data_IF_195571556517
#
_entry.id   IF_195571556517
#
_cell.length_a   1.000
_cell.length_b   1.000
_cell.length_c   1.000
_cell.angle_alpha   90.00
_cell.angle_beta   90.00
_cell.angle_gamma   90.00
#
_symmetry.space_group_name_H-M   'P 1'
#
loop_
_entity.id
_entity.type
_entity.pdbx_description
1 polymer ?
#
# COMPACT_ATOMS: atom_id res chain seq x y z
N UNK A 1 -7.69 9.92 30.38
CA UNK A 1 -7.45 9.79 29.24
C UNK A 1 -6.01 9.40 29.54
N UNK A 2 -5.40 9.45 30.52
CA UNK A 2 -4.22 8.25 30.69
C UNK A 2 -4.50 6.85 30.85
N UNK A 3 -5.10 6.49 31.27
CA UNK A 3 -5.51 5.30 31.46
C UNK A 3 -4.81 4.13 29.92
N UNK A 4 -4.39 2.76 30.16
CA UNK A 4 -4.03 2.12 29.36
C UNK A 4 -5.04 1.95 28.12
N UNK A 5 -5.89 1.02 28.82
CA UNK A 5 -7.26 0.72 28.47
C UNK A 5 -8.03 2.02 27.42
N UNK A 6 -7.75 3.18 27.50
CA UNK A 6 -8.28 4.22 26.57
C UNK A 6 -8.30 4.02 25.33
N UNK A 7 -9.08 3.91 24.32
CA UNK A 7 -9.35 4.06 22.86
C UNK A 7 -7.99 4.80 22.40
N UNK A 8 -7.78 6.01 22.84
CA UNK A 8 -6.74 7.07 22.25
C UNK A 8 -5.40 5.96 22.83
N UNK A 9 -5.41 5.45 23.21
CA UNK A 9 -3.87 4.89 23.82
C UNK A 9 -4.05 3.37 22.97
N UNK A 10 -5.20 2.40 23.06
CA UNK A 10 -4.84 1.07 22.79
C UNK A 10 -5.01 1.01 21.30
N UNK A 11 -5.33 2.08 20.59
CA UNK A 11 -5.37 2.24 19.46
C UNK A 11 -4.47 2.07 18.01
N UNK A 12 -3.35 3.34 18.62
CA UNK A 12 -2.12 2.88 18.24
C UNK A 12 -0.91 1.85 18.71
N UNK A 13 -1.51 1.37 19.48
CA UNK A 13 -0.43 0.21 20.30
C UNK A 13 -1.11 -1.16 19.31
N UNK A 14 -2.26 -0.88 19.15
CA UNK A 14 -2.80 -2.51 17.86
C UNK A 14 -2.25 -2.00 16.52
N UNK A 15 -2.58 -0.79 16.21
CA UNK A 15 -2.23 -0.50 14.56
C UNK A 15 -0.75 -0.48 14.23
N UNK A 16 0.15 -0.26 15.71
CA UNK A 16 1.80 -0.32 15.37
C UNK A 16 2.16 -1.50 15.20
N UNK A 17 1.64 -2.61 15.44
CA UNK A 17 1.90 -3.84 14.97
C UNK A 17 1.50 -4.22 13.80
N UNK A 18 0.00 -4.01 13.51
CA UNK A 18 -0.27 -3.82 11.82
C UNK A 18 0.62 -3.23 10.87
N UNK A 19 1.00 -1.89 11.13
CA UNK A 19 1.98 -1.10 10.58
C UNK A 19 3.25 -1.60 9.91
N UNK A 20 4.07 -2.61 11.30
CA UNK A 20 5.06 -3.33 11.46
C UNK A 20 5.29 -4.55 10.28
N UNK A 21 4.19 -5.26 10.78
CA UNK A 21 3.97 -6.39 9.49
C UNK A 21 3.35 -6.15 8.22
N UNK A 22 2.72 -4.74 7.80
CA UNK A 22 2.34 -4.66 6.74
C UNK A 22 3.72 -4.13 6.10
N UNK A 23 4.75 -3.59 6.76
CA UNK A 23 6.03 -2.63 6.04
C UNK A 23 7.14 -4.13 5.68
N UNK A 24 6.66 -5.23 6.23
CA UNK A 24 7.84 -5.84 6.29
C UNK A 24 7.34 -6.97 5.08
N UNK A 25 6.27 -7.26 4.92
CA UNK A 25 5.41 -7.95 3.89
C UNK A 25 5.21 -7.29 2.33
N UNK A 26 5.38 -6.02 2.51
CA UNK A 26 5.46 -5.45 1.29
C UNK A 26 7.29 -4.98 0.89
N UNK A 27 8.05 -5.28 1.72
CA UNK A 27 9.40 -5.62 1.49
C UNK A 27 10.07 -6.59 0.56
N UNK A 28 9.09 -7.78 1.48
CA UNK A 28 9.24 -9.14 1.20
C UNK A 28 8.89 -9.47 -0.57
N UNK A 29 7.67 -8.35 -0.58
CA UNK A 29 7.05 -8.47 -2.01
C UNK A 29 7.47 -7.77 -2.87
N UNK A 30 9.43 -7.11 -2.80
CA UNK A 30 9.86 -6.56 -3.38
C UNK A 30 9.50 -4.85 -3.61
N UNK A 31 8.46 -4.13 -2.65
CA UNK A 31 7.71 -3.19 -3.14
C UNK A 31 8.82 -2.14 -1.80
N UNK A 32 8.41 -0.92 -2.07
CA UNK A 32 9.68 0.17 -0.80
C UNK A 32 8.52 0.87 -0.09
N UNK A 33 8.05 0.27 1.11
CA UNK A 33 7.07 1.23 1.90
C UNK A 33 7.69 2.15 2.78
N UNK A 34 7.20 3.28 2.30
CA UNK A 34 7.41 4.37 3.73
C UNK A 34 6.43 3.96 5.14
N UNK A 35 7.59 4.12 5.95
CA UNK A 35 6.72 3.45 7.30
C UNK A 35 6.36 4.60 7.78
N UNK A 36 5.08 4.42 8.45
CA UNK A 36 4.49 5.98 8.40
C UNK A 36 4.28 6.32 9.97
N UNK A 37 4.66 7.81 10.80
CA UNK A 37 5.04 7.80 12.08
C UNK A 37 3.78 7.50 13.02
N UNK A 38 2.23 7.66 11.89
CA UNK A 38 1.02 7.47 12.47
C UNK A 38 0.26 7.32 11.71
N UNK A 39 -1.48 7.47 11.94
CA UNK A 39 -2.16 6.99 11.69
C UNK A 39 -2.49 5.43 10.73
N UNK A 40 -3.10 5.20 9.66
CA UNK A 40 -3.27 3.43 9.29
C UNK A 40 -2.94 3.74 7.92
N UNK A 41 -2.43 3.94 6.87
CA UNK A 41 -2.25 4.22 5.62
C UNK A 41 -0.78 3.97 5.44
N UNK A 42 -0.04 3.48 4.30
CA UNK A 42 1.16 2.81 4.45
C UNK A 42 1.23 3.19 2.88
N UNK A 43 2.41 3.77 1.80
CA UNK A 43 2.85 4.44 1.10
C UNK A 43 3.90 3.29 0.60
N UNK A 44 3.78 2.98 -0.56
CA UNK A 44 4.60 2.12 -0.92
C UNK A 44 5.07 2.22 -2.35
N UNK A 45 6.53 2.54 -2.94
CA UNK A 45 7.16 2.28 -3.91
C UNK A 45 7.16 1.25 -4.76
N UNK A 46 6.47 1.32 -6.54
CA UNK A 46 6.70 0.40 -6.74
C UNK A 46 7.57 0.03 -8.07
N UNK A 47 8.21 1.10 -7.86
CA UNK A 47 9.35 1.16 -9.38
C UNK A 47 9.76 0.12 -9.44
N UNK A 48 10.57 -0.72 -8.21
CA UNK A 48 11.42 -1.68 -8.13
C UNK A 48 10.76 -3.57 -8.62
N UNK A 49 9.47 -3.51 -9.06
CA UNK A 49 8.94 -4.58 -9.68
C UNK A 49 8.89 -4.74 -11.30
N UNK A 50 9.08 -3.68 -11.80
CA UNK A 50 9.47 -4.02 -13.17
C UNK A 50 8.30 -3.94 -14.45
N UNK A 51 7.25 -3.90 -13.25
CA UNK A 51 5.72 -4.14 -14.54
C UNK A 51 5.22 -3.25 -15.63
N UNK A 52 5.96 -3.60 -17.00
CA UNK A 52 5.39 -2.92 -18.06
C UNK A 52 4.37 -2.91 -18.30
N UNK A 53 3.55 -1.89 -18.36
CA UNK A 53 2.40 -1.32 -18.30
C UNK A 53 2.00 -0.46 -19.87
N UNK A 54 2.91 -0.48 -20.58
CA UNK A 54 3.26 0.42 -21.90
C UNK A 54 1.92 0.26 -22.96
N UNK A 55 1.47 -1.20 -22.88
CA UNK A 55 0.23 -1.23 -23.45
C UNK A 55 -1.42 -1.12 -23.15
N UNK A 56 -1.03 -0.26 -22.14
CA UNK A 56 -2.77 0.64 -21.51
C UNK A 56 -2.18 2.00 -21.97
N UNK A 57 -3.03 2.21 -22.53
CA UNK A 57 -3.32 3.23 -24.05
C UNK A 57 -4.13 4.84 -23.02
N UNK A 58 -4.48 4.25 -21.63
CA UNK A 58 -5.14 5.39 -21.24
C UNK A 58 -4.22 6.55 -20.60
N UNK A 59 -4.41 7.89 -21.02
CA UNK A 59 -3.85 8.57 -20.42
C UNK A 59 -4.22 8.96 -18.81
N UNK A 60 -3.67 8.06 -17.99
CA UNK A 60 -3.96 8.18 -16.60
C UNK A 60 -2.38 7.43 -16.61
N UNK A 61 -1.56 8.39 -15.02
CA UNK A 61 -0.90 8.13 -14.52
C UNK A 61 -0.47 6.42 -14.23
N UNK A 62 0.81 6.28 -14.20
CA UNK A 62 1.48 4.68 -14.49
C UNK A 62 1.00 4.54 -12.73
N UNK A 63 0.67 4.80 -11.35
CA UNK A 63 0.09 4.51 -10.25
C UNK A 63 -1.35 4.17 -10.45
N UNK A 64 -2.29 4.40 -11.69
CA UNK A 64 -3.34 4.47 -11.80
C UNK A 64 -3.55 2.63 -12.58
N UNK A 65 -2.68 2.73 -13.58
CA UNK A 65 -2.43 1.67 -14.71
C UNK A 65 -1.82 0.29 -13.49
N UNK A 66 -1.19 0.59 -13.03
CA UNK A 66 -0.73 -0.39 -11.80
C UNK A 66 -1.42 -0.87 -11.02
N UNK A 67 -2.44 -0.12 -10.36
CA UNK A 67 -3.37 -0.51 -9.62
C UNK A 67 -4.83 -1.36 -10.34
N UNK A 68 -4.84 -0.96 -12.02
CA UNK A 68 -5.92 -1.79 -12.15
C UNK A 68 -5.16 -3.51 -12.73
N UNK A 69 -3.71 -3.43 -13.00
CA UNK A 69 -3.35 -4.18 -13.27
C UNK A 69 -3.77 -5.22 -11.50
N UNK A 70 -2.95 -4.83 -10.64
CA UNK A 70 -2.47 -5.33 -9.32
C UNK A 70 -3.96 -6.13 -9.15
N UNK A 71 -5.25 -5.58 -9.13
CA UNK A 71 -6.91 -5.54 -9.10
C UNK A 71 -6.56 -6.74 -10.13
N UNK A 72 -6.74 -6.91 -11.13
CA UNK A 72 -7.24 -7.90 -11.83
C UNK A 72 -6.05 -9.39 -11.85
N UNK A 73 -5.09 -8.94 -11.94
CA UNK A 73 -3.71 -10.06 -11.64
C UNK A 73 -3.22 -10.50 -10.53
N UNK A 74 -3.69 -10.10 -9.28
CA UNK A 74 -2.96 -10.13 -7.97
C UNK A 74 -4.03 -10.61 -7.19
N UNK A 75 -5.34 -9.96 -7.33
CA UNK A 75 -6.46 -9.69 -6.47
C UNK A 75 -6.18 -9.22 -5.12
N UNK A 76 -5.67 -7.59 -5.88
CA UNK A 76 -5.19 -7.31 -4.00
C UNK A 76 -5.51 -5.50 -5.05
N UNK A 77 -6.18 -4.63 -3.76
CA UNK A 77 -6.32 -3.30 -4.23
C UNK A 77 -5.79 -2.24 -3.60
N UNK A 78 -5.34 -1.35 -3.82
CA UNK A 78 -4.63 -0.10 -2.95
C UNK A 78 -5.44 1.14 -3.83
N UNK A 79 -4.72 2.36 -3.47
CA UNK A 79 -5.03 3.91 -4.04
C UNK A 79 -4.07 4.74 -4.41
N UNK A 80 -4.12 4.79 -6.02
CA UNK A 80 -2.97 5.61 -6.10
C UNK A 80 -3.02 6.94 -5.44
N UNK A 81 -1.75 7.05 -5.61
CA UNK A 81 -0.89 8.64 -5.12
C UNK A 81 -1.52 9.68 -5.77
N UNK A 82 -1.09 9.36 -6.82
CA UNK A 82 -1.80 10.57 -7.90
C UNK A 82 -2.78 11.34 -7.98
N UNK A 83 -3.85 10.72 -7.38
CA UNK A 83 -5.67 11.24 -7.03
C UNK A 83 -5.48 11.83 -6.05
N UNK A 84 -4.17 12.56 -5.24
CA UNK A 84 -4.68 13.70 -4.46
C UNK A 84 -3.41 14.21 -4.85
N UNK A 85 -2.99 14.38 -5.57
CA UNK A 85 -1.51 15.47 -6.30
C UNK A 85 -2.32 16.50 -7.49
N UNK A 86 -1.52 17.55 -7.43
CA UNK A 86 -1.78 18.94 -8.63
C UNK A 86 -0.92 18.48 -9.76
N UNK A 87 -0.91 18.38 -10.86
CA UNK A 87 -0.67 18.25 -11.90
C UNK A 87 0.85 18.00 -12.42
N UNK A 88 1.35 19.51 -11.51
CA UNK A 88 2.93 19.63 -11.38
C UNK A 88 3.51 18.47 -10.40
N UNK A 89 2.98 17.66 -9.68
CA UNK A 89 3.65 16.66 -9.03
C UNK A 89 3.01 15.28 -9.15
N UNK A 90 2.23 14.64 -10.08
CA UNK A 90 1.86 13.84 -10.63
C UNK A 90 3.20 12.92 -10.76
N UNK A 91 3.67 13.62 -12.04
CA UNK A 91 4.71 12.63 -12.37
C UNK A 91 5.82 12.05 -11.84
N UNK A 92 6.21 12.72 -10.39
CA UNK A 92 7.14 12.60 -9.43
C UNK A 92 6.62 11.70 -8.91
N UNK A 93 4.99 11.67 -8.47
CA UNK A 93 4.37 10.64 -7.41
C UNK A 93 3.23 8.84 -7.99
N UNK A 94 3.93 8.95 -9.53
CA UNK A 94 3.32 7.89 -10.23
C UNK A 94 3.69 6.30 -9.94
N UNK A 95 4.57 6.51 -9.16
CA UNK A 95 5.85 5.19 -9.02
C UNK A 95 4.60 5.07 -7.20
N UNK A 96 4.00 6.00 -6.64
CA UNK A 96 3.65 5.38 -5.29
C UNK A 96 2.41 5.21 -5.53
N UNK A 97 2.08 4.15 -4.56
CA UNK A 97 0.71 3.49 -4.44
C UNK A 97 0.09 3.56 -2.47
N UNK A 98 -1.21 3.71 -2.39
CA UNK A 98 -1.53 4.00 -0.96
C UNK A 98 -2.15 2.67 -0.19
N UNK A 99 -1.64 1.66 0.42
CA UNK A 99 -2.37 0.49 1.14
C UNK A 99 -2.98 1.07 2.37
N UNK A 100 -4.18 0.39 3.41
CA UNK A 100 -4.64 0.90 4.34
C UNK A 100 -4.82 -0.48 4.90
N UNK A 101 -3.80 -0.52 6.78
CA UNK A 101 -3.60 -1.81 7.44
C UNK A 101 -4.80 -1.59 8.30
N UNK A 102 -5.36 -0.54 9.14
CA UNK A 102 -6.97 -0.87 9.67
C UNK A 102 -7.69 -1.60 9.08
N UNK A 103 -6.84 -3.07 9.32
CA UNK A 103 -8.28 -4.37 9.21
C UNK A 103 -8.35 -5.08 9.90
N UNK A 104 -8.87 -6.03 9.74
CA UNK A 104 -9.15 -7.44 10.68
C UNK A 104 -8.17 -8.31 10.09
N UNK A 105 -7.31 -9.12 11.24
CA UNK A 105 -6.33 -9.87 11.22
C UNK A 105 -6.24 -10.80 9.56
N UNK A 106 -7.46 -11.15 9.84
CA UNK A 106 -7.95 -12.46 8.46
C UNK A 106 -7.87 -11.73 7.13
N UNK A 107 -8.07 -10.88 7.11
CA UNK A 107 -7.94 -9.64 5.66
C UNK A 107 -6.36 -9.13 5.71
N UNK A 108 -5.68 -9.19 6.62
CA UNK A 108 -4.23 -9.06 6.69
C UNK A 108 -3.49 -10.61 6.30
N UNK A 109 -3.88 -11.63 6.70
CA UNK A 109 -3.87 -12.99 6.30
C UNK A 109 -3.93 -13.32 4.97
N UNK A 110 -5.30 -13.08 4.67
CA UNK A 110 -5.40 -12.95 3.10
C UNK A 110 -4.65 -12.14 1.82
N UNK A 111 -3.82 -11.01 2.66
CA UNK A 111 -3.00 -9.90 1.73
C UNK A 111 -1.65 -10.28 2.10
N UNK A 112 -1.15 -11.34 2.95
CA UNK A 112 0.19 -11.53 2.98
C UNK A 112 0.24 -13.02 2.07
N UNK A 113 -1.18 -13.79 1.66
CA UNK A 113 -0.86 -14.66 1.38
C UNK A 113 -0.33 -14.48 -0.20
N UNK A 114 -1.21 -13.39 -0.38
CA UNK A 114 -1.21 -12.84 -2.08
C UNK A 114 0.11 -12.40 -2.69
N UNK A 115 0.54 -11.23 -0.45
CA UNK A 115 1.98 -11.22 -0.96
C UNK A 115 3.32 -11.83 -1.04
N UNK A 116 2.86 -12.68 -0.77
CA UNK A 116 4.02 -14.01 -0.61
C UNK A 116 4.47 -14.86 -1.98
N UNK A 117 3.04 -15.00 -2.66
CA UNK A 117 3.18 -15.53 -3.80
C UNK A 117 3.41 -14.26 -5.19
N UNK A 118 3.75 -13.48 -4.86
CA UNK A 118 3.61 -12.11 -5.94
C UNK A 118 4.75 -12.14 -6.71
N UNK A 119 5.74 -12.54 -6.84
CA UNK A 119 7.25 -12.85 -7.87
C UNK A 119 6.65 -14.39 -8.32
N UNK A 120 5.70 -14.89 -7.95
CA UNK A 120 5.44 -16.82 -8.72
C UNK A 120 4.18 -16.44 -9.49
#
# INVERSE_FOLDING_TARGET
MDEPECYFNSLPRELEAKRDRMACLLQEAGLKPVVPEGGYFMIADVSALGVDLSEEKDDEPYDYKFIKWMIKTKKLAAIPVTAFCGPESKKQLEKYIRFCFIKRDETLDAGEKILKNWNK
#
